data_IF_592432130991
#
_entry.id   IF_592432130991
#
_cell.length_a   1.000
_cell.length_b   1.000
_cell.length_c   1.000
_cell.angle_alpha   90.00
_cell.angle_beta   90.00
_cell.angle_gamma   90.00
#
_symmetry.space_group_name_H-M   'P 1'
#
loop_
_entity.id
_entity.type
_entity.pdbx_description
1 polymer ?
#
# COMPACT_ATOMS: atom_id res chain seq x y z
N UNK A 1 49.30 21.47 20.49
CA UNK A 1 49.35 21.07 19.05
C UNK A 1 48.08 19.60 19.21
N UNK A 2 48.37 19.20 20.52
CA UNK A 2 47.51 17.74 20.68
C UNK A 2 46.07 18.11 20.48
N UNK A 3 45.36 19.26 20.78
CA UNK A 3 43.93 19.30 20.88
C UNK A 3 43.27 19.43 19.16
N UNK A 4 44.09 20.12 18.76
CA UNK A 4 43.63 20.25 16.69
C UNK A 4 43.76 18.99 16.24
N UNK A 5 44.41 17.78 16.46
CA UNK A 5 44.70 16.60 16.00
C UNK A 5 43.51 15.57 16.39
N UNK A 6 43.02 16.25 17.70
CA UNK A 6 41.91 14.87 17.84
C UNK A 6 40.59 15.43 17.48
N UNK A 7 40.78 16.75 17.10
CA UNK A 7 39.08 17.45 16.60
C UNK A 7 39.09 16.73 15.14
N UNK A 8 40.40 17.04 14.63
CA UNK A 8 40.21 16.28 12.82
C UNK A 8 40.11 14.99 12.54
N UNK A 9 40.34 14.08 14.09
CA UNK A 9 40.03 12.41 14.00
C UNK A 9 38.44 11.97 14.08
N UNK A 10 38.12 13.14 15.07
CA UNK A 10 36.43 12.85 15.41
C UNK A 10 36.06 13.49 14.30
N UNK A 11 36.45 14.38 13.16
CA UNK A 11 35.40 14.68 11.94
C UNK A 11 35.64 13.60 11.09
N UNK A 12 36.62 13.03 10.93
CA UNK A 12 36.89 11.53 10.00
C UNK A 12 35.93 10.39 10.82
N UNK A 13 35.63 10.27 11.52
CA UNK A 13 35.12 9.18 12.15
C UNK A 13 33.35 9.38 11.76
N UNK A 14 33.01 10.75 12.05
CA UNK A 14 31.49 11.19 11.36
C UNK A 14 31.54 10.87 9.84
N UNK A 15 32.43 10.30 8.92
CA UNK A 15 32.42 10.41 7.48
C UNK A 15 32.17 8.91 7.42
N UNK A 16 32.22 7.75 8.03
CA UNK A 16 32.11 6.91 7.73
C UNK A 16 30.78 5.87 8.01
N UNK A 17 29.66 6.50 8.64
CA UNK A 17 28.28 6.63 8.64
C UNK A 17 27.85 6.41 7.25
N UNK A 18 27.91 5.56 6.25
CA UNK A 18 27.13 5.73 5.00
C UNK A 18 25.57 5.68 5.50
N UNK A 19 25.07 6.45 5.75
CA UNK A 19 23.85 6.92 5.90
C UNK A 19 22.78 6.85 4.42
N UNK A 20 22.64 5.74 3.79
CA UNK A 20 21.95 5.73 2.40
C UNK A 20 21.07 6.87 2.35
N UNK A 21 21.33 7.66 1.67
CA UNK A 21 19.80 8.99 2.02
C UNK A 21 18.70 7.94 1.88
N UNK A 22 17.93 8.94 2.91
CA UNK A 22 16.75 7.93 2.98
C UNK A 22 15.29 8.39 1.54
N UNK A 23 15.91 8.65 0.88
CA UNK A 23 15.16 8.95 -0.39
C UNK A 23 16.05 7.27 -1.37
N UNK A 24 17.18 7.22 -1.02
CA UNK A 24 17.52 5.83 -1.67
C UNK A 24 17.04 5.05 -1.34
N UNK A 25 16.68 4.67 0.02
CA UNK A 25 15.84 3.53 0.56
C UNK A 25 14.76 3.09 0.09
N UNK A 26 13.99 4.59 -0.11
CA UNK A 26 12.48 4.35 -0.89
C UNK A 26 12.59 3.61 -2.41
N UNK A 27 13.44 4.08 -3.18
CA UNK A 27 13.51 4.09 -3.99
C UNK A 27 14.13 2.34 -4.13
N UNK A 28 15.18 1.88 -3.23
CA UNK A 28 15.56 0.17 -3.76
C UNK A 28 14.19 -0.62 -3.41
N UNK A 29 13.42 -0.14 -2.00
CA UNK A 29 12.30 -0.76 -1.52
C UNK A 29 11.08 -0.91 -3.00
N UNK A 30 10.97 0.27 -3.62
CA UNK A 30 10.09 0.45 -4.69
C UNK A 30 10.55 -0.33 -6.07
N UNK A 31 12.32 -0.62 -6.08
CA UNK A 31 12.17 -1.48 -7.14
C UNK A 31 12.21 -3.57 -6.86
N UNK A 32 12.69 -3.23 -5.33
CA UNK A 32 12.13 -4.87 -5.16
C UNK A 32 11.33 -5.09 -5.20
N UNK A 33 9.87 -3.96 -4.66
CA UNK A 33 8.19 -4.64 -4.73
C UNK A 33 8.43 -4.98 -6.49
N UNK A 34 8.57 -3.97 -7.20
CA UNK A 34 8.72 -4.20 -8.93
C UNK A 34 8.84 -5.42 -9.15
N UNK A 35 9.87 -5.75 -8.49
CA UNK A 35 10.68 -6.76 -9.22
C UNK A 35 9.80 -8.16 -8.73
N UNK A 36 9.71 -8.35 -7.42
CA UNK A 36 8.42 -9.83 -6.88
C UNK A 36 7.29 -9.41 -7.91
N UNK A 37 6.84 -7.81 -7.99
CA UNK A 37 5.44 -8.37 -8.92
C UNK A 37 5.50 -8.89 -10.30
N UNK A 38 6.85 -8.29 -10.97
CA UNK A 38 7.50 -8.98 -12.34
C UNK A 38 7.67 -10.42 -12.10
N UNK A 39 7.83 -11.16 -10.95
CA UNK A 39 8.49 -12.41 -10.46
C UNK A 39 6.97 -12.78 -10.66
N UNK A 40 5.71 -12.54 -9.68
CA UNK A 40 4.90 -13.35 -9.89
C UNK A 40 3.80 -12.88 -11.48
N UNK A 41 4.07 -12.01 -12.30
CA UNK A 41 3.81 -12.64 -13.38
C UNK A 41 4.21 -13.30 -14.25
N UNK A 42 5.45 -13.50 -14.23
CA UNK A 42 6.34 -14.37 -15.08
C UNK A 42 6.01 -15.91 -14.61
N UNK A 43 5.23 -16.22 -12.96
CA UNK A 43 5.11 -17.62 -12.58
C UNK A 43 4.13 -17.49 -13.44
N UNK A 44 2.95 -16.84 -13.91
CA UNK A 44 2.15 -17.31 -14.05
C UNK A 44 1.94 -17.83 -15.38
N UNK A 45 2.99 -17.18 -16.54
CA UNK A 45 3.44 -17.78 -17.74
C UNK A 45 4.23 -18.41 -17.74
N UNK A 46 4.31 -19.50 -16.34
CA UNK A 46 5.89 -20.25 -16.33
C UNK A 46 7.41 -19.80 -16.99
N UNK A 47 7.43 -18.46 -16.70
CA UNK A 47 9.01 -17.60 -17.14
C UNK A 47 9.53 -17.96 -16.06
N UNK A 48 9.00 -18.28 -14.42
CA UNK A 48 9.88 -18.17 -13.72
C UNK A 48 10.88 -19.31 -13.42
N UNK A 49 10.53 -20.53 -13.91
CA UNK A 49 11.31 -21.89 -13.82
C UNK A 49 10.41 -22.57 -12.40
N UNK A 50 11.12 -23.70 -12.19
CA UNK A 50 10.32 -24.17 -10.91
C UNK A 50 9.56 -23.64 -10.00
N UNK A 51 10.40 -23.22 -9.05
CA UNK A 51 10.28 -22.71 -8.19
C UNK A 51 8.94 -21.46 -8.40
N UNK A 52 9.50 -20.79 -9.47
CA UNK A 52 7.63 -19.99 -9.32
C UNK A 52 6.49 -20.66 -10.16
N UNK A 53 6.41 -22.07 -10.94
CA UNK A 53 5.12 -22.44 -11.09
C UNK A 53 5.07 -23.11 -9.48
N UNK A 54 6.04 -23.54 -8.79
CA UNK A 54 5.45 -23.81 -7.01
C UNK A 54 4.46 -23.03 -6.23
N UNK A 55 4.91 -21.52 -6.31
CA UNK A 55 4.26 -20.67 -6.32
C UNK A 55 3.25 -20.26 -6.51
N UNK A 56 2.87 -20.20 -7.80
CA UNK A 56 1.60 -20.03 -8.61
C UNK A 56 0.88 -21.08 -8.39
N UNK A 57 1.20 -22.35 -8.02
CA UNK A 57 0.26 -23.31 -7.70
C UNK A 57 -0.56 -23.05 -6.33
N UNK A 58 0.20 -22.80 -4.97
CA UNK A 58 -0.11 -22.61 -3.98
C UNK A 58 -1.27 -21.45 -3.99
N UNK A 59 -0.54 -20.52 -4.49
CA UNK A 59 -1.32 -18.98 -4.66
C UNK A 59 -2.57 -19.54 -5.25
N UNK A 60 -2.74 -20.14 -6.39
CA UNK A 60 -3.64 -20.02 -7.70
C UNK A 60 -4.67 -20.73 -6.51
N UNK A 61 -4.38 -21.91 -5.76
CA UNK A 61 -5.45 -22.59 -4.61
C UNK A 61 -5.68 -21.84 -3.82
N UNK A 62 -5.20 -20.77 -3.04
CA UNK A 62 -5.65 -19.77 -1.98
C UNK A 62 -6.39 -18.45 -2.33
N UNK A 63 -6.14 -17.75 -3.90
CA UNK A 63 -6.74 -17.27 -4.41
C UNK A 63 -7.45 -16.92 -5.61
N UNK A 64 -6.93 -18.07 -5.85
CA UNK A 64 -7.79 -18.87 -7.80
C UNK A 64 -7.74 -17.28 -8.31
N UNK A 65 -8.79 -17.19 -8.76
CA UNK A 65 -8.67 -15.55 -10.04
C UNK A 65 -7.90 -14.08 -9.30
N UNK A 66 -7.70 -14.60 -7.97
CA UNK A 66 -7.58 -13.34 -7.21
C UNK A 66 -6.06 -13.31 -7.22
N UNK A 67 -5.44 -14.52 -7.55
CA UNK A 67 -4.26 -14.14 -7.78
C UNK A 67 -3.28 -13.03 -8.57
N UNK A 68 -4.14 -12.51 -9.32
CA UNK A 68 -3.85 -11.23 -9.79
C UNK A 68 -3.66 -10.15 -9.12
N UNK A 69 -4.44 -9.85 -8.18
CA UNK A 69 -4.11 -9.18 -7.43
C UNK A 69 -2.77 -9.12 -6.55
N UNK A 70 -2.29 -9.64 -6.30
CA UNK A 70 -0.80 -10.20 -5.96
C UNK A 70 0.08 -9.28 -6.61
N UNK A 71 0.52 -9.87 -7.95
CA UNK A 71 1.37 -8.46 -8.86
C UNK A 71 0.91 -7.09 -8.57
N UNK A 72 -0.69 -7.57 -8.83
CA UNK A 72 -1.29 -5.54 -8.56
C UNK A 72 -1.04 -4.82 -7.50
N UNK A 73 -0.90 -5.63 -6.49
CA UNK A 73 -1.11 -4.75 -5.31
C UNK A 73 0.78 -4.37 -4.78
N UNK A 74 1.69 -5.26 -5.72
CA UNK A 74 2.91 -5.06 -5.54
C UNK A 74 3.66 -3.89 -6.15
N UNK A 75 2.77 -3.72 -7.18
CA UNK A 75 2.71 -2.67 -8.04
C UNK A 75 2.50 -1.58 -7.75
N UNK A 76 1.78 -1.38 -6.93
CA UNK A 76 0.44 -0.13 -6.37
C UNK A 76 1.78 0.21 -5.08
N UNK A 77 2.22 -1.06 -4.31
CA UNK A 77 3.21 -0.88 -2.63
C UNK A 77 4.57 -0.16 -3.73
N UNK A 78 4.99 -0.48 -5.22
CA UNK A 78 6.31 0.59 -5.48
C UNK A 78 5.56 1.39 -5.80
N UNK A 79 4.89 2.19 -6.52
CA UNK A 79 4.78 3.34 -6.43
C UNK A 79 4.74 4.13 -5.72
N UNK A 80 3.50 3.58 -3.90
CA UNK A 80 3.33 4.24 -3.06
C UNK A 80 4.70 4.89 -1.94
N UNK A 81 5.75 3.90 -2.48
CA UNK A 81 6.99 4.12 -1.98
C UNK A 81 7.65 5.01 -2.83
N UNK A 82 7.53 5.31 -4.45
CA UNK A 82 8.37 6.34 -4.55
C UNK A 82 7.30 7.39 -4.38
N UNK A 83 6.34 7.77 -4.32
CA UNK A 83 5.29 9.06 -4.73
C UNK A 83 5.07 9.44 -2.60
N UNK A 84 5.65 8.47 -1.59
CA UNK A 84 5.37 9.05 -0.17
C UNK A 84 6.50 9.77 0.37
N UNK A 85 6.52 10.97 0.69
CA UNK A 85 7.32 11.62 1.22
C UNK A 85 8.19 11.09 2.88
N UNK A 86 6.98 10.46 3.45
CA UNK A 86 6.78 10.41 4.89
C UNK A 86 7.44 8.85 5.86
N UNK A 87 8.21 9.82 7.04
CA UNK A 87 9.16 8.18 6.92
C UNK A 87 8.12 7.17 7.93
N UNK A 88 7.21 7.29 7.91
CA UNK A 88 6.38 6.33 8.70
C UNK A 88 4.95 5.97 8.36
N UNK A 89 5.27 5.21 6.56
CA UNK A 89 4.78 4.73 5.47
C UNK A 89 4.58 3.28 5.88
N UNK A 90 5.68 2.67 6.01
CA UNK A 90 5.88 1.22 5.75
C UNK A 90 4.64 0.31 6.01
N UNK A 91 4.28 0.68 7.95
CA UNK A 91 3.20 -0.39 8.18
C UNK A 91 1.95 -0.04 7.24
N UNK A 92 1.42 1.22 7.39
CA UNK A 92 0.28 1.97 6.67
C UNK A 92 0.24 1.31 5.41
N UNK A 93 1.06 1.22 4.70
CA UNK A 93 0.57 0.39 3.26
C UNK A 93 0.72 -1.23 3.15
N UNK A 94 1.48 -1.52 4.13
CA UNK A 94 1.46 -3.13 4.25
C UNK A 94 -0.08 -3.35 5.00
N UNK A 95 -1.04 -2.63 5.73
CA UNK A 95 -1.96 -2.71 6.35
C UNK A 95 -2.82 -2.58 5.34
N UNK A 96 -2.81 -1.39 4.45
CA UNK A 96 -3.89 -0.86 3.58
C UNK A 96 -3.43 -2.22 2.33
N UNK A 97 -2.08 -3.13 2.10
CA UNK A 97 -2.06 -3.87 0.98
C UNK A 97 -2.73 -5.66 1.44
N UNK A 98 -2.67 -5.66 3.09
CA UNK A 98 -3.29 -6.70 3.31
C UNK A 98 -4.94 -6.29 3.28
N UNK A 99 -5.90 -5.42 3.42
CA UNK A 99 -6.83 -5.19 3.24
C UNK A 99 -7.59 -5.38 2.04
N UNK A 100 -6.43 -4.43 1.14
CA UNK A 100 -7.05 -4.58 -0.75
C UNK A 100 -6.59 -5.85 -0.92
N UNK A 101 -5.99 -6.78 -0.23
CA UNK A 101 -5.99 -8.57 -1.26
C UNK A 101 -7.54 -9.28 -0.41
N UNK A 102 -7.35 -8.90 1.15
CA UNK A 102 -8.85 -9.51 1.60
C UNK A 102 -10.48 -9.20 0.62
N UNK A 103 -10.25 -7.78 0.76
CA UNK A 103 -11.27 -7.35 0.48
C UNK A 103 -11.49 -7.27 -1.48
N UNK A 104 -10.62 -7.40 -2.21
CA UNK A 104 -10.81 -7.91 -3.72
C UNK A 104 -10.46 -9.65 -3.97
N UNK A 105 -10.72 -10.22 -3.06
CA UNK A 105 -10.99 -11.33 -3.21
C UNK A 105 -11.80 -11.73 -2.50
N UNK A 106 -12.85 -10.86 -1.55
CA UNK A 106 -13.96 -10.81 -1.92
C UNK A 106 -15.32 -10.74 -3.07
N UNK A 107 -14.77 -9.27 -2.98
CA UNK A 107 -15.69 -9.12 -3.99
C UNK A 107 -14.78 -9.90 -5.73
N UNK A 108 -14.26 -10.46 -5.64
CA UNK A 108 -14.04 -11.94 -7.09
C UNK A 108 -15.01 -13.08 -6.77
N UNK A 109 -14.89 -13.50 -5.47
CA UNK A 109 -15.79 -14.14 -5.32
C UNK A 109 -17.38 -13.70 -4.97
N UNK A 110 -17.49 -12.88 -4.86
CA UNK A 110 -19.19 -12.10 -4.67
C UNK A 110 -19.23 -12.11 -6.38
N UNK A 111 -18.63 -11.57 -7.07
CA UNK A 111 -18.79 -11.11 -8.61
C UNK A 111 -18.39 -12.57 -9.84
N UNK A 112 -17.71 -13.56 -8.87
CA UNK A 112 -17.62 -14.60 -9.25
C UNK A 112 -17.62 -15.53 -8.77
N UNK A 113 -18.67 -16.42 -8.69
CA UNK A 113 -18.94 -17.50 -7.28
C UNK A 113 -17.60 -18.51 -7.45
N UNK A 114 -17.01 -18.78 -6.72
CA UNK A 114 -15.92 -20.18 -6.40
C UNK A 114 -14.98 -19.56 -7.12
N UNK A 115 -14.76 -18.82 -7.54
CA UNK A 115 -13.22 -18.33 -8.39
C UNK A 115 -12.44 -17.53 -7.63
N UNK A 116 -12.78 -16.59 -6.11
CA UNK A 116 -11.69 -16.01 -5.35
C UNK A 116 -10.89 -16.99 -4.92
N UNK A 117 -10.92 -18.18 -4.47
CA UNK A 117 -10.00 -19.34 -3.86
C UNK A 117 -10.51 -19.47 -2.84
N UNK A 118 -9.97 -20.30 -1.95
CA UNK A 118 -9.90 -20.64 -0.44
C UNK A 118 -10.36 -19.20 0.23
N UNK A 119 -9.52 -18.52 0.02
CA UNK A 119 -9.47 -16.98 1.27
C UNK A 119 -10.42 -15.98 0.22
N UNK A 120 -11.39 -16.17 -0.42
CA UNK A 120 -11.98 -15.39 -1.52
C UNK A 120 -13.53 -15.60 -1.07
N UNK A 121 -13.59 -17.05 -0.73
CA UNK A 121 -14.70 -18.01 -0.35
C UNK A 121 -15.28 -17.53 1.08
N UNK A 122 -13.93 -17.48 2.13
CA UNK A 122 -14.18 -17.16 2.97
C UNK A 122 -15.14 -15.72 3.48
N UNK A 123 -14.29 -14.82 2.46
CA UNK A 123 -14.49 -13.57 2.99
C UNK A 123 -16.35 -13.09 2.08
N UNK A 124 -16.35 -13.88 0.92
CA UNK A 124 -17.47 -14.13 0.19
C UNK A 124 -18.61 -14.29 0.91
N UNK A 125 -18.82 -15.14 1.49
CA UNK A 125 -19.31 -15.88 2.95
C UNK A 125 -19.96 -14.93 3.64
N UNK A 126 -19.91 -13.43 3.48
CA UNK A 126 -20.73 -12.44 4.21
C UNK A 126 -21.65 -11.83 3.09
N UNK A 127 -22.02 -12.33 2.01
CA UNK A 127 -22.87 -12.17 0.96
C UNK A 127 -24.36 -13.23 1.82
N UNK A 128 -24.08 -14.24 2.53
CA UNK A 128 -24.87 -14.97 2.98
C UNK A 128 -25.48 -13.76 4.40
N UNK A 129 -25.01 -13.03 4.75
CA UNK A 129 -25.80 -12.19 5.70
C UNK A 129 -25.99 -11.13 5.53
N UNK A 130 -25.53 -10.14 4.72
CA UNK A 130 -25.67 -8.77 4.39
C UNK A 130 -26.43 -8.89 3.12
N UNK A 131 -26.72 -10.38 2.11
CA UNK A 131 -27.10 -10.49 0.87
C UNK A 131 -26.13 -9.82 -0.39
N UNK A 132 -26.37 -9.92 -1.82
CA UNK A 132 -25.66 -9.76 -2.80
C UNK A 132 -24.91 -8.30 -2.83
N UNK A 133 -26.44 -7.28 -2.85
CA UNK A 133 -26.76 -5.90 -2.85
C UNK A 133 -25.27 -5.32 -1.70
N UNK A 134 -25.70 -5.53 -0.97
CA UNK A 134 -25.14 -5.23 0.80
C UNK A 134 -23.65 -5.83 0.85
N UNK A 135 -23.44 -7.23 0.46
CA UNK A 135 -22.12 -7.07 0.59
C UNK A 135 -21.13 -6.73 -0.70
N UNK A 136 -21.34 -6.49 -1.91
CA UNK A 136 -21.26 -6.20 -3.26
C UNK A 136 -20.54 -3.90 -2.64
N UNK A 137 -21.62 -3.95 -1.67
CA UNK A 137 -20.97 -2.26 -1.45
C UNK A 137 -20.08 -2.21 -0.39
N UNK A 138 -20.06 -3.13 0.86
CA UNK A 138 -19.53 -3.18 2.01
C UNK A 138 -18.10 -3.44 0.93
N UNK A 139 -17.88 -4.74 0.76
CA UNK A 139 -16.43 -5.15 0.16
C UNK A 139 -15.75 -4.28 -1.10
N UNK A 140 -16.87 -3.62 -1.69
CA UNK A 140 -16.27 -2.54 -2.43
C UNK A 140 -15.83 -1.02 -1.78
N UNK A 141 -16.55 -1.07 -1.21
CA UNK A 141 -16.19 0.29 0.51
C UNK A 141 -14.86 -0.16 0.46
N UNK A 142 -14.54 -1.37 1.18
CA UNK A 142 -13.45 -1.46 1.68
C UNK A 142 -12.35 -1.44 0.72
N UNK A 143 -12.48 -1.97 -0.50
CA UNK A 143 -11.42 -1.72 -1.72
C UNK A 143 -10.71 -0.55 -2.25
N UNK A 144 -11.81 0.34 -1.99
CA UNK A 144 -11.31 1.95 -2.36
C UNK A 144 -11.10 2.24 -1.39
N UNK A 145 -10.97 2.07 -0.04
CA UNK A 145 -11.11 2.37 1.01
C UNK A 145 -9.30 2.21 1.52
N UNK A 146 -8.52 0.57 0.89
CA UNK A 146 -7.56 0.31 1.31
C UNK A 146 -6.45 1.31 0.09
N UNK A 147 -7.08 1.60 -0.95
CA UNK A 147 -6.42 1.43 -2.30
C UNK A 147 -5.90 3.47 -1.46
N UNK A 148 -6.75 3.73 -1.15
CA UNK A 148 -6.71 5.43 0.05
C UNK A 148 -5.66 5.18 1.20
N UNK A 149 -5.46 3.57 1.93
CA UNK A 149 -4.78 3.76 2.65
C UNK A 149 -3.47 3.26 1.97
N UNK A 150 -3.43 2.64 1.01
CA UNK A 150 -1.42 2.28 0.59
C UNK A 150 -1.27 3.51 -0.11
N UNK A 151 -1.66 4.63 -0.26
CA UNK A 151 -1.39 5.86 -1.50
C UNK A 151 -1.67 6.48 -0.18
N UNK A 152 -1.68 6.45 1.10
CA UNK A 152 -1.71 7.64 2.38
C UNK A 152 -2.20 9.09 1.57
N UNK A 153 -3.12 8.61 0.44
CA UNK A 153 -4.08 9.89 0.08
C UNK A 153 -4.99 10.25 0.82
N UNK A 154 -4.96 11.60 1.76
CA UNK A 154 -5.86 12.25 2.27
C UNK A 154 -6.84 12.77 1.63
N UNK A 155 -8.35 11.98 1.86
CA UNK A 155 -9.62 12.57 1.12
C UNK A 155 -9.62 14.19 1.42
N UNK A 156 -9.07 15.54 0.27
CA UNK A 156 -9.30 16.67 0.88
C UNK A 156 -10.80 16.78 0.49
N UNK A 157 -11.47 16.38 1.21
CA UNK A 157 -13.04 17.36 0.76
C UNK A 157 -13.08 18.63 1.12
N UNK A 158 -12.89 19.66 0.04
CA UNK A 158 -12.52 20.78 0.06
C UNK A 158 -13.84 21.31 0.33
N UNK A 159 -14.30 21.45 2.27
CA UNK A 159 -14.88 22.31 2.56
C UNK A 159 -14.91 23.97 2.78
N UNK A 160 -15.59 24.29 1.50
CA UNK A 160 -15.57 26.12 1.20
C UNK A 160 -16.86 26.44 2.19
N UNK A 161 -16.50 25.91 3.50
CA UNK A 161 -17.39 26.81 4.31
C UNK A 161 -16.36 28.29 4.27
N UNK A 162 -17.22 29.17 3.48
CA UNK A 162 -17.62 30.40 3.65
C UNK A 162 -17.67 30.78 4.82
N UNK A 163 -16.77 31.28 5.45
CA UNK A 163 -16.75 31.70 7.02
C UNK A 163 -16.59 33.23 6.52
N UNK A 164 -17.37 34.15 6.42
CA UNK A 164 -17.51 35.83 6.65
C UNK A 164 -16.55 35.90 7.47
N UNK A 165 -15.70 36.82 8.12
CA UNK A 165 -14.85 37.55 8.77
C UNK A 165 -15.79 38.32 9.70
N UNK A 166 -16.39 38.07 10.36
CA UNK A 166 -17.02 39.09 11.12
C UNK A 166 -16.04 40.37 11.34
N UNK A 167 -16.61 41.59 11.06
CA UNK A 167 -15.86 42.81 11.16
C UNK A 167 -15.82 42.95 12.22
N UNK A 168 -14.70 43.15 13.11
CA UNK A 168 -14.50 43.86 14.72
C UNK A 168 -14.44 45.42 14.33
N UNK A 169 -15.62 46.27 13.63
CA UNK A 169 -15.28 47.07 13.40
C UNK A 169 -16.61 48.08 15.05
N UNK A 170 -15.66 47.81 16.19
CA UNK A 170 -16.50 48.85 17.44
C UNK A 170 -15.65 48.54 17.92
N UNK A 171 -14.57 49.61 18.48
CA UNK A 171 -13.02 49.91 19.06
C UNK A 171 -12.67 51.33 18.73
N UNK A 172 -13.47 52.37 18.26
CA UNK A 172 -12.90 53.98 17.76
C UNK A 172 -13.77 54.47 18.21
N UNK A 173 -14.66 54.41 19.47
CA UNK A 173 -15.26 55.31 20.16
C UNK A 173 -15.34 55.45 21.39
N UNK A 174 -14.14 55.63 22.14
CA UNK A 174 -14.44 56.85 23.74
C UNK A 174 -12.95 57.26 23.16
#
# INVERSE_FOLDING_TARGET
MARRKKKKLENVKDVSEYHLHHETKKSVWAIIFAGIAALFLLARFRGAGPAGSFFYEIFETLFGLGYYLLPLIFFMMAGAFLISERRRIYTITFIGAALFILSGLGLIDILFPEKGGVVGMAVGSWEKLFGYAGSLVIVAAMTVISILIIFNAPIKINKKLKGEPIDAEEDKLI
#
